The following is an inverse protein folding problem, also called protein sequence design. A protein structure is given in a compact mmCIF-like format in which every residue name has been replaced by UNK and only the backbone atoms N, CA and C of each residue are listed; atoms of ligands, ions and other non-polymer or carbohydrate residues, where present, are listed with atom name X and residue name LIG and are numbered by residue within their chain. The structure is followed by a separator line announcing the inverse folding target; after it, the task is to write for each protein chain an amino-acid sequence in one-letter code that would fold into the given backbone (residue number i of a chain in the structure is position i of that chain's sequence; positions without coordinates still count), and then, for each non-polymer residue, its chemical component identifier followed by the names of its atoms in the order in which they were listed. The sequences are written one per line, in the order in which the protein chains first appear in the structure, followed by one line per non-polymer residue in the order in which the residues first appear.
data_IF_503871424827
#
_entry.id   IF_503871424827
#
_cell.length_a   1.000
_cell.length_b   1.000
_cell.length_c   1.000
_cell.angle_alpha   90.00
_cell.angle_beta   90.00
_cell.angle_gamma   90.00
#
_symmetry.space_group_name_H-M   'P 1'
#
loop_
_entity.id
_entity.type
_entity.pdbx_description
1 polymer ?
#
# COMPACT_ATOMS: atom_id res chain seq x y z
N UNK A 1 -10.64 -13.84 16.30
CA UNK A 1 -10.73 -12.39 16.79
C UNK A 1 -10.46 -11.71 15.17
N UNK A 2 -11.09 -10.33 15.01
CA UNK A 2 -10.51 -9.16 14.11
C UNK A 2 -9.36 -8.86 14.14
N UNK A 3 -8.49 -9.12 13.05
CA UNK A 3 -6.90 -8.60 12.91
C UNK A 3 -6.67 -7.02 13.23
N UNK A 4 -5.93 -6.59 13.79
CA UNK A 4 -5.77 -5.46 14.26
C UNK A 4 -4.70 -4.43 12.64
N UNK A 5 -5.38 -3.92 11.59
CA UNK A 5 -4.10 -3.41 11.04
C UNK A 5 -3.50 -2.34 11.24
N UNK A 6 -2.13 -1.11 11.42
CA UNK A 6 -1.70 -0.29 11.37
C UNK A 6 -0.66 0.03 10.19
N UNK A 7 -0.66 1.11 10.28
CA UNK A 7 -0.06 1.75 9.33
C UNK A 7 0.91 2.37 10.32
N UNK A 8 1.82 2.61 10.17
CA UNK A 8 3.42 4.02 10.64
C UNK A 8 3.58 4.56 9.25
N UNK A 9 4.36 5.29 9.88
CA UNK A 9 4.96 6.90 8.65
C UNK A 9 6.40 7.33 9.50
N UNK A 10 7.16 7.48 8.45
CA UNK A 10 8.41 8.28 9.11
C UNK A 10 8.73 9.46 7.99
N UNK A 11 9.33 10.45 8.47
CA UNK A 11 10.50 10.89 7.22
C UNK A 11 11.40 11.09 7.48
N UNK A 12 12.41 10.40 6.32
CA UNK A 12 13.21 10.19 5.64
C UNK A 12 14.51 11.32 5.79
N UNK A 13 15.88 10.80 5.71
CA UNK A 13 16.79 11.81 5.82
C UNK A 13 16.92 12.36 5.01
N UNK A 14 16.18 11.97 3.39
CA UNK A 14 16.28 12.92 2.39
C UNK A 14 14.98 13.72 2.35
N UNK A 15 14.01 13.86 3.23
CA UNK A 15 12.85 14.58 2.96
C UNK A 15 11.80 13.63 2.73
N UNK A 16 11.62 12.74 2.25
CA UNK A 16 10.27 11.54 1.61
C UNK A 16 9.76 11.56 3.19
N UNK A 17 8.70 10.71 2.32
CA UNK A 17 8.11 9.79 3.70
C UNK A 17 7.89 8.33 3.42
N UNK A 18 8.20 7.34 3.83
CA UNK A 18 8.42 6.57 4.21
C UNK A 18 7.06 5.55 5.06
N UNK A 19 6.12 4.89 4.21
CA UNK A 19 5.10 4.13 4.66
C UNK A 19 5.17 2.30 5.41
N UNK A 20 4.97 1.91 6.43
CA UNK A 20 5.08 0.58 6.86
C UNK A 20 3.75 -0.10 7.36
N UNK A 21 2.78 -1.00 6.78
CA UNK A 21 1.71 -1.56 7.20
C UNK A 21 1.56 -2.85 7.24
N UNK A 22 1.26 -3.59 8.54
CA UNK A 22 0.96 -4.63 8.94
C UNK A 22 -0.65 -4.76 9.15
N UNK A 23 -1.19 -6.21 9.19
CA UNK A 23 -2.25 -6.54 10.36
C UNK A 23 -1.63 -7.81 10.93
N UNK A 24 -2.11 -7.70 11.85
CA UNK A 24 -1.79 -9.11 13.36
C UNK A 24 -3.00 -9.00 14.61
N UNK A 25 -3.08 -10.35 14.68
CA UNK A 25 -4.19 -10.59 16.21
C UNK A 25 -4.00 -9.55 16.96
N UNK A 26 -2.78 -9.25 17.43
CA UNK A 26 -2.59 -7.95 18.58
C UNK A 26 -1.17 -7.05 18.18
N UNK A 27 -2.10 -5.36 18.58
CA UNK A 27 -1.48 -4.20 17.89
C UNK A 27 -0.19 -4.21 17.78
N UNK A 28 0.25 -4.59 19.22
CA UNK A 28 2.15 -4.65 19.67
C UNK A 28 3.11 -5.37 18.13
N UNK A 29 2.39 -6.81 17.66
CA UNK A 29 3.01 -7.26 16.69
C UNK A 29 2.63 -6.38 15.58
N UNK A 30 1.35 -5.95 15.58
CA UNK A 30 1.25 -5.21 13.64
C UNK A 30 2.39 -4.17 13.80
N UNK A 31 2.08 -3.45 14.90
CA UNK A 31 3.53 -2.59 14.76
C UNK A 31 5.10 -3.04 14.21
N UNK A 32 5.09 -3.89 14.95
CA UNK A 32 6.54 -4.21 14.94
C UNK A 32 7.08 -5.11 13.37
N UNK A 33 6.04 -5.45 12.75
CA UNK A 33 5.62 -6.09 11.20
C UNK A 33 5.68 -4.89 10.34
N UNK A 34 4.54 -3.58 10.54
CA UNK A 34 4.81 -2.39 10.00
C UNK A 34 5.63 -1.64 9.82
N UNK A 35 6.68 -1.17 10.81
CA UNK A 35 7.91 -1.22 11.44
C UNK A 35 9.18 -1.42 10.71
N UNK A 36 9.12 -3.21 10.26
CA UNK A 36 10.29 -3.69 9.21
C UNK A 36 9.77 -3.38 8.16
N UNK A 37 8.94 -3.09 7.40
CA UNK A 37 8.19 -2.99 6.13
C UNK A 37 8.67 -1.39 6.27
N UNK A 38 7.96 -0.33 6.65
CA UNK A 38 8.50 1.16 6.67
C UNK A 38 9.79 1.08 6.52
N UNK A 39 10.66 0.45 7.34
CA UNK A 39 12.21 0.46 7.29
C UNK A 39 12.88 0.40 5.59
N UNK A 40 12.32 -0.91 5.23
CA UNK A 40 12.18 -1.61 3.81
C UNK A 40 12.02 -0.37 2.78
N UNK A 41 10.73 -0.28 2.89
CA UNK A 41 10.26 1.18 2.13
C UNK A 41 11.44 2.64 2.15
N UNK A 42 11.94 2.88 3.05
CA UNK A 42 12.74 3.96 3.28
C UNK A 42 13.39 3.92 2.42
N UNK A 43 14.62 2.62 1.89
CA UNK A 43 15.32 2.26 1.56
C UNK A 43 15.05 2.57 -0.24
N UNK A 44 13.74 1.84 -0.37
CA UNK A 44 13.13 1.62 -1.91
C UNK A 44 13.11 3.22 -2.28
N UNK A 45 12.12 3.91 -1.47
CA UNK A 45 11.60 5.64 -1.62
C UNK A 45 12.83 6.31 -1.67
N UNK A 46 13.63 6.56 -1.21
CA UNK A 46 15.24 7.00 -1.80
C UNK A 46 15.85 6.57 -2.90
N UNK A 47 15.83 5.21 -3.00
CA UNK A 47 16.47 4.99 -4.61
C UNK A 47 15.66 5.71 -5.80
N UNK A 48 14.24 5.22 -5.53
CA UNK A 48 13.67 5.59 -6.38
C UNK A 48 12.61 7.17 -6.60
N UNK A 49 13.14 8.25 -5.56
CA UNK A 49 13.11 9.13 -5.87
C UNK A 49 12.89 10.22 -6.81
N UNK A 50 13.42 9.24 -8.36
CA UNK A 50 13.28 10.30 -9.48
C UNK A 50 13.07 8.86 -10.32
N UNK A 51 11.45 8.70 -10.80
CA UNK A 51 11.16 7.91 -11.78
C UNK A 51 11.25 8.66 -13.24
N UNK A 52 11.02 7.74 -14.51
CA UNK A 52 11.36 7.83 -15.44
C UNK A 52 9.77 8.54 -15.52
N UNK A 53 9.31 9.26 -16.46
CA UNK A 53 7.82 9.94 -17.23
C UNK A 53 7.40 8.55 -17.30
N UNK A 54 7.77 7.54 -18.27
CA UNK A 54 7.18 6.32 -18.70
C UNK A 54 7.26 5.29 -17.37
N UNK A 55 7.25 5.46 -16.26
CA UNK A 55 7.27 4.73 -15.16
C UNK A 55 5.72 4.28 -15.18
N UNK A 56 5.36 2.77 -14.50
CA UNK A 56 4.55 2.50 -14.62
C UNK A 56 3.19 3.11 -13.24
N UNK A 57 2.07 3.73 -13.74
CA UNK A 57 1.25 4.66 -12.99
C UNK A 57 1.28 4.52 -11.15
N UNK A 58 1.14 2.76 -10.76
CA UNK A 58 1.56 2.66 -9.49
C UNK A 58 3.02 2.64 -8.34
N UNK A 59 3.78 2.93 -9.60
CA UNK A 59 5.16 3.59 -9.01
C UNK A 59 5.10 5.01 -8.98
N UNK A 60 4.51 5.59 -9.82
CA UNK A 60 4.47 6.95 -9.89
C UNK A 60 3.59 7.29 -8.23
N UNK A 61 2.58 6.72 -8.34
CA UNK A 61 1.90 6.80 -7.45
C UNK A 61 2.46 6.49 -5.82
N UNK A 62 3.18 6.01 -5.73
CA UNK A 62 3.90 5.25 -4.49
C UNK A 62 4.98 6.19 -4.52
N UNK A 63 5.46 7.27 -5.36
CA UNK A 63 6.42 8.16 -4.84
C UNK A 63 5.80 9.88 -4.83
N UNK A 64 4.58 9.88 -5.37
CA UNK A 64 3.79 10.72 -5.44
C UNK A 64 3.80 10.97 -3.83
N UNK A 65 2.67 9.86 -2.88
CA UNK A 65 2.74 9.76 -1.39
C UNK A 65 3.92 9.83 -0.58
N UNK A 66 4.99 9.33 -1.48
CA UNK A 66 6.73 9.70 -0.50
C UNK A 66 6.96 11.33 -0.05
N UNK A 67 6.06 12.11 -1.33
CA UNK A 67 6.27 13.43 -1.43
C UNK A 67 5.71 14.02 -0.20
N UNK A 68 5.39 15.53 0.28
CA UNK A 68 4.67 16.15 1.39
C UNK A 68 3.77 16.64 0.61
N UNK A 69 3.21 16.55 -0.09
CA UNK A 69 1.74 16.88 -1.15
C UNK A 69 1.24 15.91 -1.09
N UNK A 70 1.52 14.51 -1.80
CA UNK A 70 0.80 13.53 -1.45
C UNK A 70 0.62 12.91 0.19
N UNK A 71 1.60 12.88 1.06
CA UNK A 71 1.75 12.99 2.66
C UNK A 71 0.22 13.94 3.10
N UNK A 72 0.18 14.85 2.68
CA UNK A 72 -1.08 16.12 3.26
C UNK A 72 -1.82 15.52 2.71
N UNK A 73 -2.59 14.97 1.66
CA UNK A 73 -3.70 14.13 1.26
C UNK A 73 -3.62 12.82 2.37
N UNK A 74 -2.78 12.46 2.28
CA UNK A 74 -3.21 10.45 3.73
C UNK A 74 -3.29 11.45 4.93
N UNK A 75 -2.69 12.76 5.40
CA UNK A 75 -3.07 13.24 6.78
C UNK A 75 -4.54 13.90 6.84
N UNK A 76 -4.73 14.48 5.78
CA UNK A 76 -6.01 14.82 5.70
C UNK A 76 -7.47 13.63 5.62
N UNK A 77 -6.76 12.44 4.84
CA UNK A 77 -7.88 11.69 4.77
C UNK A 77 -8.13 10.71 6.06
N UNK A 78 -6.99 10.62 7.00
CA UNK A 78 -7.01 10.11 8.52
C UNK A 78 -7.56 10.71 9.47
N UNK A 79 -7.63 12.56 9.03
CA UNK A 79 -8.07 13.03 10.07
C UNK A 79 -9.70 13.01 9.52
N UNK A 80 -10.36 12.90 8.19
CA UNK A 80 -11.23 12.95 7.48
C UNK A 80 -12.49 11.66 8.45
N UNK A 81 -13.58 11.86 8.66
CA UNK A 81 -14.98 11.05 9.35
C UNK A 81 -15.17 10.15 7.70
N UNK A 82 -15.07 9.08 8.09
CA UNK A 82 -15.62 8.17 6.65
C UNK A 82 -17.07 8.99 6.53
N UNK A 83 -17.09 8.68 5.32
CA UNK A 83 -18.57 9.27 4.67
C UNK A 83 -19.44 7.84 4.45
N UNK A 84 -19.05 6.98 4.81
CA UNK A 84 -20.28 5.43 5.15
C UNK A 84 -19.45 4.45 5.41
N UNK A 85 -20.11 3.24 5.10
CA UNK A 85 -19.75 2.06 5.79
C UNK A 85 -18.13 2.01 4.96
N UNK A 86 -17.50 0.96 5.13
CA UNK A 86 -16.47 0.51 4.95
C UNK A 86 -16.90 -0.89 3.28
N UNK A 87 -16.11 -0.41 2.44
CA UNK A 87 -16.97 -1.31 1.02
C UNK A 87 -16.52 -2.71 1.56
N UNK A 88 -17.53 -4.04 1.28
CA UNK A 88 -17.03 -5.30 1.86
C UNK A 88 -16.27 -5.96 0.48
N UNK A 89 -15.21 -6.47 0.49
CA UNK A 89 -13.96 -6.65 -0.71
C UNK A 89 -14.96 -7.83 -1.26
N UNK A 90 -14.79 -7.86 -2.70
CA UNK A 90 -15.23 -8.70 -3.57
C UNK A 90 -13.87 -9.59 -3.80
N UNK A 91 -14.00 -11.22 -3.44
CA UNK A 91 -12.82 -11.54 -3.73
C UNK A 91 -13.40 -12.30 -5.79
N UNK A 92 -12.20 -12.12 -6.72
CA UNK A 92 -12.42 -12.31 -7.71
C UNK A 92 -11.75 -13.67 -8.42
N UNK A 93 -10.57 -13.93 -7.00
CA UNK A 93 -9.56 -15.31 -7.55
C UNK A 93 -9.05 -15.38 -6.08
N UNK A 94 -9.35 -17.13 -5.68
CA UNK A 94 -8.68 -17.37 -4.38
C UNK A 94 -8.69 -18.67 -4.30
N UNK A 95 -7.06 -19.00 -4.93
CA UNK A 95 -6.63 -20.20 -5.89
C UNK A 95 -5.16 -20.44 -6.13
N UNK A 96 -4.95 -21.55 -6.82
CA UNK A 96 -3.20 -21.84 -6.90
C UNK A 96 -3.08 -21.07 -8.25
N UNK A 97 -1.91 -20.78 -8.15
CA UNK A 97 -1.20 -20.14 -10.18
C UNK A 97 -0.78 -20.85 -10.56
N UNK A 98 -0.94 -21.45 -11.34
CA UNK A 98 -0.27 -22.54 -12.33
C UNK A 98 0.86 -22.00 -12.82
N UNK A 99 1.62 -22.38 -12.94
CA UNK A 99 3.42 -22.28 -13.50
C UNK A 99 4.34 -23.27 -13.30
N UNK A 100 5.54 -23.26 -13.45
CA UNK A 100 6.63 -23.88 -13.59
C UNK A 100 6.90 -23.97 -12.01
N UNK A 101 6.63 -23.29 -10.80
CA UNK A 101 6.81 -23.99 -9.50
C UNK A 101 5.51 -24.91 -8.62
N UNK A 102 4.59 -25.04 -9.25
CA UNK A 102 3.80 -25.90 -9.19
C UNK A 102 4.32 -27.62 -8.74
N UNK A 103 5.56 -28.02 -9.37
CA UNK A 103 5.99 -29.10 -8.95
C UNK A 103 7.41 -29.24 -7.24
N UNK A 104 7.43 -27.39 -7.05
CA UNK A 104 7.95 -27.58 -5.60
C UNK A 104 7.24 -26.75 -4.60
N UNK A 105 5.86 -26.18 -5.06
CA UNK A 105 5.11 -25.53 -3.82
C UNK A 105 3.68 -25.01 -4.52
N UNK A 106 2.69 -24.91 -4.01
CA UNK A 106 1.34 -24.02 -4.51
C UNK A 106 1.35 -22.89 -3.95
N UNK A 107 1.58 -22.03 -5.23
CA UNK A 107 1.87 -20.66 -5.15
C UNK A 107 0.25 -20.12 -4.78
N UNK A 108 -0.24 -19.82 -4.37
CA UNK A 108 -1.69 -19.04 -3.67
C UNK A 108 -1.68 -17.89 -3.84
N UNK A 109 -2.91 -17.54 -4.38
CA UNK A 109 -3.18 -16.06 -4.27
C UNK A 109 -4.09 -15.47 -4.24
N UNK A 110 -4.90 -14.48 -3.66
CA UNK A 110 -6.01 -13.74 -3.56
C UNK A 110 -6.07 -12.84 -4.08
N UNK A 111 -7.41 -12.50 -4.88
CA UNK A 111 -7.18 -11.11 -5.54
C UNK A 111 -8.56 -10.72 -5.72
N UNK A 112 -9.00 -9.37 -4.75
CA UNK A 112 -10.36 -8.74 -4.60
C UNK A 112 -10.12 -7.55 -5.49
N UNK A 113 -11.37 -7.42 -6.36
CA UNK A 113 -12.20 -6.80 -7.11
C UNK A 113 -11.75 -5.19 -6.63
N UNK A 114 -11.04 -4.26 -7.01
CA UNK A 114 -10.52 -2.79 -7.26
C UNK A 114 -11.82 -2.01 -6.90
N UNK A 115 -11.95 -0.83 -5.84
CA UNK A 115 -12.92 -0.29 -5.32
C UNK A 115 -13.55 0.40 -6.88
N UNK A 116 -12.97 0.95 -7.97
CA UNK A 116 -13.37 1.37 -8.97
C UNK A 116 -12.00 1.28 -10.65
N UNK A 117 -12.34 1.38 -11.43
CA UNK A 117 -11.18 1.17 -12.55
C UNK A 117 -10.17 2.15 -12.46
N UNK A 118 -10.52 3.32 -11.49
CA UNK A 118 -9.72 4.14 -11.69
C UNK A 118 -8.12 4.30 -11.67
N UNK A 119 -7.45 3.07 -11.17
CA UNK A 119 -6.36 2.85 -10.95
C UNK A 119 -6.09 2.84 -12.38
N UNK A 120 -6.26 2.17 -13.46
CA UNK A 120 -6.04 2.58 -15.08
C UNK A 120 -5.71 3.59 -15.50
N UNK A 121 -6.40 4.70 -14.64
CA UNK A 121 -6.01 6.23 -15.02
C UNK A 121 -4.65 6.42 -14.80
N UNK A 122 -3.82 7.69 -15.08
CA UNK A 122 -2.84 8.38 -15.14
C UNK A 122 -2.82 9.28 -13.57
N UNK A 123 -3.97 9.71 -13.18
CA UNK A 123 -4.09 10.11 -11.62
C UNK A 123 -3.12 9.48 -10.34
N UNK A 124 -2.59 10.75 -10.00
CA UNK A 124 -1.90 9.85 -8.46
C UNK A 124 -2.55 10.10 -7.53
N UNK A 125 -3.74 10.39 -7.42
CA UNK A 125 -5.29 10.60 -6.04
C UNK A 125 -5.44 9.10 -6.43
N UNK A 126 -5.51 8.27 -6.80
CA UNK A 126 -6.64 7.38 -6.88
C UNK A 126 -6.24 6.76 -5.26
N UNK A 127 -5.59 6.58 -4.12
CA UNK A 127 -5.88 6.07 -3.27
C UNK A 127 -6.94 6.55 -2.29
N UNK A 128 -6.93 8.20 -2.55
CA UNK A 128 -7.49 9.28 -1.44
C UNK A 128 -9.19 9.65 -2.17
N UNK A 129 -9.72 8.60 -2.76
CA UNK A 129 -11.41 8.68 -2.72
C UNK A 129 -11.88 9.30 -1.42
#
# INVERSE_FOLDING_TARGET
APGITVILFKRTESGLIAYGHAAAGDFVKACRKAAVEMERRAQSVAQFARLSPDAHPIERRSVFFSQAEGHALFLERLGSRPAGPAPVPRVVYDGPVPGPWAKYADVWRVVYEPPSRRFLGTDETYFML
#
